data_IF_722022497423
#
_entry.id   IF_722022497423
#
_cell.length_a   1.000
_cell.length_b   1.000
_cell.length_c   1.000
_cell.angle_alpha   90.00
_cell.angle_beta   90.00
_cell.angle_gamma   90.00
#
_symmetry.space_group_name_H-M   'P 1'
#
loop_
_entity.id
_entity.type
_entity.pdbx_description
1 polymer ?
#
# COMPACT_ATOMS: atom_id res chain seq x y z
N UNK A 1 -48.79 4.03 23.43
CA UNK A 1 -49.19 2.74 22.19
C UNK A 1 -48.33 4.05 20.53
N UNK A 2 -48.58 5.13 20.61
CA UNK A 2 -47.65 5.45 19.69
C UNK A 2 -46.62 5.23 19.34
N UNK A 3 -46.10 5.62 20.58
CA UNK A 3 -44.32 5.90 20.59
C UNK A 3 -43.30 4.63 20.07
N UNK A 4 -44.37 3.53 20.42
CA UNK A 4 -43.98 1.61 19.84
C UNK A 4 -43.92 1.43 18.29
N UNK A 5 -44.82 2.14 18.01
CA UNK A 5 -44.90 2.03 16.19
C UNK A 5 -44.03 2.84 15.39
N UNK A 6 -43.22 3.61 16.31
CA UNK A 6 -42.32 4.58 15.51
C UNK A 6 -40.67 3.43 15.78
N UNK A 7 -40.85 3.11 16.72
CA UNK A 7 -39.50 2.31 17.10
C UNK A 7 -38.94 1.20 16.11
N UNK A 8 -39.88 0.67 15.49
CA UNK A 8 -39.57 -0.55 14.40
C UNK A 8 -39.08 -0.17 13.58
N UNK A 9 -39.42 0.81 12.58
CA UNK A 9 -38.59 1.70 11.59
C UNK A 9 -37.39 2.21 11.50
N UNK A 10 -37.54 2.84 13.13
CA UNK A 10 -36.37 3.86 13.76
C UNK A 10 -35.14 2.61 13.77
N UNK A 11 -35.02 1.37 14.48
CA UNK A 11 -34.37 0.32 13.94
C UNK A 11 -33.73 -0.37 12.72
N UNK A 12 -34.35 -0.05 12.02
CA UNK A 12 -34.14 -0.70 10.42
C UNK A 12 -32.76 0.21 9.88
N UNK A 13 -32.89 1.43 10.52
CA UNK A 13 -31.84 2.05 9.86
C UNK A 13 -30.54 2.03 10.21
N UNK A 14 -30.34 1.17 10.99
CA UNK A 14 -29.17 0.29 11.76
C UNK A 14 -28.75 -1.15 10.78
N UNK A 15 -29.10 -1.57 10.36
CA UNK A 15 -29.04 -2.51 9.39
C UNK A 15 -28.36 -2.12 8.33
N UNK A 16 -27.04 -2.09 8.36
CA UNK A 16 -25.64 -2.29 6.88
C UNK A 16 -25.50 -3.21 6.74
N UNK A 17 -25.82 -3.83 5.56
CA UNK A 17 -25.17 -5.21 4.92
C UNK A 17 -23.56 -5.06 4.21
N UNK A 18 -22.96 -4.98 5.21
CA UNK A 18 -21.17 -4.77 5.62
C UNK A 18 -20.79 -5.96 4.37
N UNK A 19 -20.11 -5.86 3.25
CA UNK A 19 -19.08 -7.24 2.53
C UNK A 19 -17.91 -7.03 3.18
N UNK A 20 -17.69 -8.10 3.90
CA UNK A 20 -16.31 -8.11 4.22
C UNK A 20 -15.51 -8.23 2.60
N UNK A 21 -14.56 -7.32 2.41
CA UNK A 21 -13.66 -7.32 1.77
C UNK A 21 -12.69 -8.44 1.90
N UNK A 22 -11.99 -9.18 1.60
CA UNK A 22 -11.05 -10.03 2.07
C UNK A 22 -9.76 -10.26 0.47
N UNK A 23 -8.89 -9.79 0.72
CA UNK A 23 -7.63 -9.46 -0.90
C UNK A 23 -6.93 -10.79 -0.58
N UNK A 24 -6.93 -11.88 -1.22
CA UNK A 24 -6.35 -12.81 -1.85
C UNK A 24 -4.48 -12.38 -2.66
N UNK A 25 -3.41 -11.87 -1.91
CA UNK A 25 -2.72 -11.18 -2.99
C UNK A 25 -1.82 -12.39 -2.76
N UNK A 26 -1.31 -12.16 -4.27
CA UNK A 26 -0.06 -13.05 -4.63
C UNK A 26 1.13 -12.52 -4.44
N UNK A 27 2.20 -12.88 -3.93
CA UNK A 27 3.88 -12.76 -3.49
C UNK A 27 4.45 -12.19 -5.09
N UNK A 28 4.73 -11.14 -5.34
CA UNK A 28 5.25 -10.15 -5.88
C UNK A 28 6.74 -10.34 -5.88
N UNK A 29 7.85 -10.84 -6.72
CA UNK A 29 9.47 -10.89 -6.52
C UNK A 29 9.74 -9.53 -6.75
N UNK A 30 10.14 -9.41 -5.92
CA UNK A 30 11.67 -8.03 -5.48
C UNK A 30 11.91 -8.04 -6.82
N UNK A 31 12.16 -6.93 -8.17
CA UNK A 31 12.64 -6.05 -9.20
C UNK A 31 13.39 -5.36 -9.18
N UNK A 32 14.82 -5.71 -9.62
CA UNK A 32 15.60 -4.38 -9.91
C UNK A 32 15.08 -3.25 -11.03
N UNK A 33 15.46 -1.85 -10.37
CA UNK A 33 14.64 -0.79 -10.53
C UNK A 33 15.86 0.04 -10.37
N UNK A 34 16.11 0.51 -11.93
CA UNK A 34 17.24 2.13 -12.19
C UNK A 34 16.56 3.12 -12.68
N UNK A 35 17.20 4.06 -11.14
CA UNK A 35 17.47 5.59 -11.65
C UNK A 35 18.17 6.17 -11.36
N UNK A 36 17.82 6.83 -13.34
CA UNK A 36 19.22 7.96 -13.75
C UNK A 36 18.48 9.19 -13.23
N UNK A 37 19.43 10.24 -12.81
CA UNK A 37 19.13 11.94 -12.86
C UNK A 37 20.13 12.00 -13.49
N UNK A 38 20.05 13.20 -14.70
CA UNK A 38 20.85 13.65 -15.64
C UNK A 38 20.28 15.43 -15.19
N UNK A 39 21.54 15.62 -14.74
CA UNK A 39 21.41 17.52 -15.45
C UNK A 39 22.48 18.20 -15.95
N UNK A 40 22.27 19.32 -15.90
CA UNK A 40 23.28 20.27 -16.92
C UNK A 40 23.93 20.68 -15.87
N UNK A 41 25.49 20.38 -16.27
CA UNK A 41 26.59 20.65 -15.63
C UNK A 41 26.76 20.11 -14.80
N UNK A 42 26.49 18.76 -14.36
CA UNK A 42 26.67 17.92 -13.60
C UNK A 42 26.97 16.75 -13.99
N UNK A 43 27.66 15.90 -13.47
CA UNK A 43 27.89 14.06 -13.80
C UNK A 43 26.41 13.75 -13.62
N UNK A 44 26.21 12.83 -14.45
CA UNK A 44 24.65 11.86 -14.44
C UNK A 44 25.47 11.15 -12.96
N UNK A 45 23.88 10.32 -12.42
CA UNK A 45 23.91 9.52 -11.02
C UNK A 45 23.05 8.97 -11.35
N UNK A 46 23.28 7.41 -11.02
CA UNK A 46 22.53 6.14 -11.51
C UNK A 46 22.47 5.59 -9.90
N UNK A 47 21.25 5.47 -9.49
CA UNK A 47 20.74 4.46 -8.62
C UNK A 47 20.08 3.20 -8.55
N UNK A 48 20.60 2.56 -8.28
CA UNK A 48 20.09 0.81 -8.15
C UNK A 48 19.20 0.65 -6.82
N UNK A 49 17.90 0.25 -6.92
CA UNK A 49 17.29 -0.24 -5.50
C UNK A 49 16.76 -1.55 -6.23
N UNK A 50 15.97 -2.16 -5.51
CA UNK A 50 15.27 -3.98 -5.32
C UNK A 50 13.65 -3.13 -5.46
N UNK A 51 12.42 -3.49 -5.73
CA UNK A 51 11.04 -3.06 -5.74
C UNK A 51 10.89 -3.75 -4.43
N UNK A 52 9.24 -3.85 -3.30
CA UNK A 52 8.95 -4.21 -2.50
C UNK A 52 7.46 -4.36 -2.82
N UNK A 53 6.90 -5.31 -2.46
CA UNK A 53 5.26 -5.56 -2.43
C UNK A 53 4.64 -4.04 -1.95
N UNK A 54 3.30 -3.53 -2.82
CA UNK A 54 2.69 -2.90 -2.66
C UNK A 54 2.01 -2.76 -0.78
N UNK A 55 1.43 -3.67 -0.29
CA UNK A 55 1.45 -3.90 0.65
C UNK A 55 2.61 -4.61 1.98
N UNK A 56 3.44 -4.27 1.60
CA UNK A 56 4.71 -4.33 2.55
C UNK A 56 4.78 -3.41 3.72
N UNK A 57 4.87 -3.72 4.45
CA UNK A 57 5.44 -3.08 6.03
C UNK A 57 7.09 -2.64 6.08
N UNK A 58 6.95 -1.22 5.54
CA UNK A 58 8.00 -0.29 5.63
C UNK A 58 8.97 -0.20 6.81
N UNK A 59 9.87 -0.75 6.81
CA UNK A 59 11.06 -0.55 7.87
C UNK A 59 12.16 0.15 7.96
N UNK A 60 13.29 0.91 8.54
CA UNK A 60 14.57 0.95 8.32
C UNK A 60 15.28 0.05 7.64
N UNK A 61 15.29 -1.23 7.96
CA UNK A 61 16.55 -1.92 7.20
C UNK A 61 15.79 -2.34 6.19
N UNK A 62 14.42 -2.41 5.92
CA UNK A 62 14.20 -2.87 4.49
C UNK A 62 14.31 -1.84 3.30
N UNK A 63 14.21 -0.59 3.46
CA UNK A 63 14.43 0.41 2.80
C UNK A 63 16.37 0.17 2.73
N UNK A 64 17.10 0.36 3.64
CA UNK A 64 18.22 0.45 3.64
C UNK A 64 19.11 -0.83 2.60
N UNK A 65 18.19 -2.02 3.12
CA UNK A 65 18.54 -3.02 1.76
C UNK A 65 18.30 -3.24 0.79
N UNK A 66 17.13 -2.63 0.47
CA UNK A 66 16.75 -2.34 -1.01
C UNK A 66 17.49 -1.51 -2.11
N UNK A 67 18.58 -0.81 -1.28
CA UNK A 67 19.68 -0.36 -2.26
C UNK A 67 20.72 -1.39 -2.81
N UNK A 68 21.17 -1.51 -3.96
CA UNK A 68 22.10 -2.16 -4.55
C UNK A 68 23.45 -1.57 -4.35
N UNK A 69 24.60 -1.99 -3.34
CA UNK A 69 25.82 -1.70 -3.52
C UNK A 69 26.94 -1.98 -4.12
N UNK A 70 28.11 -1.43 -4.51
CA UNK A 70 28.92 -1.97 -4.99
C UNK A 70 29.23 -2.79 -6.47
N UNK A 71 27.95 -2.37 -7.01
CA UNK A 71 27.46 -3.28 -8.45
C UNK A 71 28.37 -2.27 -9.72
#
# INVERSE_FOLDING_TARGET
>A
MKATFFLIPFLLLFVSCEKSIDFDLDETPATLVIEATIENDRPPIVTLSNSFAYFSAISPDLLSNSFVHNA
#
